data_IF_237894368869
#
_entry.id   IF_237894368869
#
_cell.length_a   1.000
_cell.length_b   1.000
_cell.length_c   1.000
_cell.angle_alpha   90.00
_cell.angle_beta   90.00
_cell.angle_gamma   90.00
#
_symmetry.space_group_name_H-M   'P 1'
#
loop_
_entity.id
_entity.type
_entity.pdbx_description
1 polymer ?
#
# COMPACT_ATOMS: atom_id res chain seq x y z
N UNK A 1 -15.58 5.35 28.72
CA UNK A 1 -15.48 6.20 27.13
C UNK A 1 -14.74 5.21 26.42
N UNK A 2 -16.05 5.02 25.46
CA UNK A 2 -15.77 3.77 24.38
C UNK A 2 -15.18 4.44 23.19
N UNK A 3 -15.17 5.73 23.01
CA UNK A 3 -14.56 6.70 22.13
C UNK A 3 -13.20 6.14 21.95
N UNK A 4 -12.83 6.43 23.40
CA UNK A 4 -10.82 5.97 23.88
C UNK A 4 -10.33 4.62 22.64
N UNK A 5 -11.38 3.55 23.14
CA UNK A 5 -10.82 2.61 22.48
C UNK A 5 -11.70 2.58 20.93
N UNK A 6 -12.05 2.77 20.37
CA UNK A 6 -12.96 2.96 19.23
C UNK A 6 -11.79 3.95 18.21
N UNK A 7 -11.43 4.55 18.72
CA UNK A 7 -10.05 5.72 18.71
C UNK A 7 -8.81 5.11 17.96
N UNK A 8 -8.29 4.15 18.96
CA UNK A 8 -7.23 3.35 19.15
C UNK A 8 -7.38 2.52 18.00
N UNK A 9 -8.35 1.65 17.75
CA UNK A 9 -8.73 1.11 16.32
C UNK A 9 -8.67 1.24 15.27
N UNK A 10 -9.62 2.55 15.25
CA UNK A 10 -9.98 3.31 14.44
C UNK A 10 -8.91 4.37 13.89
N UNK A 11 -7.37 4.60 14.77
CA UNK A 11 -6.37 5.25 14.49
C UNK A 11 -5.54 3.94 13.69
N UNK A 12 -5.43 3.03 14.12
CA UNK A 12 -4.44 2.26 13.25
C UNK A 12 -5.13 1.90 11.96
N UNK A 13 -6.74 1.37 11.49
CA UNK A 13 -7.07 1.33 10.42
C UNK A 13 -7.17 3.04 9.74
N UNK A 14 -7.09 4.07 10.25
CA UNK A 14 -7.08 5.15 9.40
C UNK A 14 -6.07 5.71 8.81
N UNK A 15 -4.70 5.03 9.47
CA UNK A 15 -3.48 5.51 9.10
C UNK A 15 -2.89 4.37 8.03
N UNK A 16 -3.33 3.08 8.09
CA UNK A 16 -3.45 2.00 6.96
C UNK A 16 -4.42 3.03 5.76
N UNK A 17 -5.41 3.16 5.78
CA UNK A 17 -5.98 4.08 4.83
C UNK A 17 -5.53 5.26 4.16
N UNK A 18 -4.79 6.24 4.96
CA UNK A 18 -3.95 6.96 4.61
C UNK A 18 -2.65 6.81 3.85
N UNK A 19 -2.04 5.42 4.53
CA UNK A 19 -1.23 5.21 3.72
C UNK A 19 -1.45 4.37 2.08
N UNK A 20 -2.72 4.37 2.31
CA UNK A 20 -2.67 3.11 1.18
C UNK A 20 -3.38 4.55 -0.17
N UNK A 21 -4.15 5.30 0.15
CA UNK A 21 -4.12 6.51 -0.59
C UNK A 21 -3.36 7.19 -0.84
N UNK A 22 -2.01 7.54 -0.16
CA UNK A 22 -0.77 8.15 -0.64
C UNK A 22 -0.21 7.51 -1.56
N UNK A 23 -0.09 5.67 -1.05
CA UNK A 23 0.84 5.09 -1.78
C UNK A 23 -0.19 4.71 -3.73
N UNK A 24 -1.38 5.48 -3.84
CA UNK A 24 -2.18 5.10 -5.56
C UNK A 24 -1.71 6.15 -5.75
N UNK A 25 -1.93 7.59 -4.80
CA UNK A 25 -1.59 9.02 -5.15
C UNK A 25 -0.10 8.64 -6.17
N UNK A 26 0.68 7.95 -5.46
CA UNK A 26 2.47 8.49 -5.85
C UNK A 26 2.49 7.22 -7.18
N UNK A 27 1.73 6.37 -7.09
CA UNK A 27 1.81 5.63 -8.44
C UNK A 27 1.67 6.01 -9.80
N UNK A 28 0.24 6.68 -9.19
CA UNK A 28 -0.43 7.61 -10.22
C UNK A 28 0.64 8.86 -11.01
N UNK A 29 0.98 9.19 -9.70
CA UNK A 29 1.58 10.69 -10.12
C UNK A 29 3.66 10.19 -10.82
N UNK A 30 4.13 9.32 -9.93
CA UNK A 30 5.10 8.89 -10.64
C UNK A 30 5.57 7.67 -11.56
N UNK A 31 4.35 6.86 -12.17
CA UNK A 31 5.05 5.83 -12.34
C UNK A 31 3.09 5.93 -13.71
N UNK A 32 2.78 6.80 -13.03
CA UNK A 32 1.30 6.60 -14.23
C UNK A 32 0.82 5.40 -14.20
N UNK A 33 0.70 4.78 -13.18
CA UNK A 33 -0.14 3.62 -12.75
C UNK A 33 -1.61 3.54 -11.96
N UNK A 34 -2.48 2.95 -12.13
CA UNK A 34 -3.43 3.40 -11.54
C UNK A 34 -3.99 1.43 -10.85
N UNK A 35 -3.72 1.73 -9.37
CA UNK A 35 -3.74 0.65 -8.76
C UNK A 35 -5.03 0.74 -7.82
N UNK A 36 -5.16 -0.59 -6.53
CA UNK A 36 -5.81 -0.87 -5.73
C UNK A 36 -4.91 -1.31 -4.92
N UNK A 37 -5.23 -0.56 -3.79
CA UNK A 37 -4.14 -1.25 -2.58
C UNK A 37 -4.84 -1.64 -1.24
N UNK A 38 -4.10 -2.99 -0.99
CA UNK A 38 -4.77 -3.49 0.16
C UNK A 38 -3.84 -3.77 1.05
N UNK A 39 -4.12 -3.59 2.16
CA UNK A 39 -3.23 -4.37 3.28
C UNK A 39 -3.90 -5.27 4.05
N UNK A 40 -2.44 -5.70 4.91
CA UNK A 40 -3.15 -6.59 6.20
C UNK A 40 -2.10 -6.56 7.59
N UNK A 41 -2.65 -6.16 8.42
CA UNK A 41 -1.48 -6.60 9.67
C UNK A 41 -1.87 -8.11 10.26
N UNK A 42 -1.16 -8.38 10.41
CA UNK A 42 -1.07 -9.66 11.13
C UNK A 42 0.04 -9.93 12.35
N UNK A 43 0.06 -9.78 13.77
CA UNK A 43 1.35 -10.35 14.58
C UNK A 43 2.19 -9.14 14.40
N UNK A 44 1.85 -7.92 13.76
CA UNK A 44 2.67 -7.19 13.77
C UNK A 44 3.58 -7.00 12.42
N UNK A 45 3.08 -8.00 11.74
CA UNK A 45 3.38 -7.63 10.13
C UNK A 45 2.75 -7.47 9.26
N UNK A 46 3.21 -6.37 8.33
CA UNK A 46 2.42 -6.17 7.68
C UNK A 46 2.70 -6.32 6.11
N UNK A 47 1.45 -6.75 5.26
CA UNK A 47 1.40 -7.39 3.66
C UNK A 47 0.54 -6.17 3.06
N UNK A 48 1.17 -5.78 2.34
CA UNK A 48 0.66 -4.77 1.04
C UNK A 48 0.13 -5.42 -0.25
N UNK A 49 -1.16 -5.39 -0.45
CA UNK A 49 -1.80 -5.96 -2.30
C UNK A 49 -1.53 -4.89 -2.91
N UNK A 50 -1.18 -5.34 -3.93
CA UNK A 50 -1.03 -3.98 -5.12
C UNK A 50 -1.90 -4.85 -6.32
N UNK A 51 -3.27 -4.07 -7.16
CA UNK A 51 -3.60 -4.72 -7.79
C UNK A 51 -3.68 -3.62 -8.86
N UNK A 52 -3.02 -4.23 -10.15
CA UNK A 52 -2.80 -2.60 -11.16
C UNK A 52 -4.32 -2.91 -12.32
N UNK A 53 -4.29 -2.15 -13.05
CA UNK A 53 -5.81 -1.97 -13.48
C UNK A 53 -5.64 -2.56 -14.96
N UNK A 54 -4.36 -2.39 -15.46
CA UNK A 54 -3.73 -3.16 -16.47
C UNK A 54 -2.41 -3.49 -16.27
N UNK A 55 -1.77 -4.57 -17.14
CA UNK A 55 -0.07 -4.46 -16.98
C UNK A 55 0.43 -3.82 -17.01
N UNK A 56 1.69 -3.20 -16.61
CA UNK A 56 2.69 -2.86 -17.17
C UNK A 56 3.59 -2.59 -18.68
N UNK A 57 3.78 -1.46 -18.86
CA UNK A 57 4.37 -1.69 -20.33
C UNK A 57 5.89 -1.87 -19.93
N UNK A 58 6.34 -2.58 -20.44
CA UNK A 58 7.63 -2.67 -20.46
C UNK A 58 8.34 -3.70 -19.67
N UNK A 59 9.49 -3.59 -18.95
CA UNK A 59 9.79 -4.29 -18.15
C UNK A 59 8.66 -5.09 -16.64
N UNK A 60 8.33 -5.98 -16.50
CA UNK A 60 7.63 -6.34 -15.16
C UNK A 60 8.00 -6.31 -14.22
N UNK A 61 9.59 -7.02 -14.25
CA UNK A 61 10.48 -7.07 -13.43
C UNK A 61 10.74 -5.78 -12.61
N UNK A 62 11.13 -4.99 -13.33
CA UNK A 62 11.46 -3.37 -13.40
C UNK A 62 10.15 -2.49 -12.85
N UNK A 63 9.19 -3.13 -13.27
CA UNK A 63 8.00 -1.90 -12.30
C UNK A 63 7.79 -2.77 -11.32
N UNK A 64 7.80 -3.98 -11.14
CA UNK A 64 7.45 -4.65 -9.66
C UNK A 64 8.33 -3.99 -8.87
N UNK A 65 9.89 -3.74 -8.71
CA UNK A 65 10.81 -3.22 -8.24
C UNK A 65 10.21 -1.54 -7.88
N UNK A 66 10.05 -0.83 -8.86
CA UNK A 66 9.66 0.53 -8.53
C UNK A 66 8.12 1.14 -7.72
N UNK A 67 7.76 -0.35 -7.79
CA UNK A 67 6.13 -0.45 -6.94
C UNK A 67 6.50 -0.28 -5.55
N UNK A 68 6.85 -1.42 -5.19
CA UNK A 68 7.48 -1.74 -4.36
C UNK A 68 8.12 -0.90 -3.41
N UNK A 69 9.43 -0.32 -4.38
CA UNK A 69 9.64 1.22 -3.10
C UNK A 69 9.04 2.45 -3.07
N UNK A 70 7.84 2.63 -3.78
CA UNK A 70 6.88 3.21 -3.61
C UNK A 70 6.17 2.78 -2.77
N UNK A 71 5.34 1.46 -2.70
CA UNK A 71 4.83 0.84 -1.31
C UNK A 71 5.66 1.47 -0.22
N UNK A 72 7.11 0.32 0.00
CA UNK A 72 8.44 1.34 1.44
C UNK A 72 7.96 2.43 1.57
N UNK A 73 8.22 3.58 0.59
CA UNK A 73 8.61 5.01 1.29
C UNK A 73 6.94 5.37 1.77
N UNK A 74 5.81 4.97 1.48
CA UNK A 74 4.58 5.52 1.51
C UNK A 74 3.92 4.38 2.80
N UNK A 75 4.55 3.67 3.33
CA UNK A 75 3.86 2.93 4.24
C UNK A 75 4.49 3.47 5.58
N UNK A 76 4.19 3.96 6.33
CA UNK A 76 4.74 4.78 7.90
C UNK A 76 5.08 3.45 8.47
N UNK A 77 4.20 1.65 8.35
CA UNK A 77 4.59 0.76 9.04
C UNK A 77 5.78 0.54 8.05
N UNK A 78 6.42 -0.94 8.98
CA UNK A 78 7.55 -1.74 8.18
C UNK A 78 6.91 -2.44 7.53
N UNK A 79 7.17 -2.59 6.25
CA UNK A 79 6.16 -3.54 5.16
C UNK A 79 7.08 -4.72 4.57
N UNK A 80 6.86 -6.24 4.79
CA UNK A 80 7.14 -7.35 5.08
C UNK A 80 6.90 -7.74 3.75
N UNK A 81 6.07 -7.71 2.97
CA UNK A 81 5.91 -8.39 2.02
C UNK A 81 4.75 -7.43 0.65
N UNK A 82 5.21 -7.31 -0.27
CA UNK A 82 4.36 -6.76 -1.35
C UNK A 82 4.20 -7.55 -2.15
N UNK A 83 2.68 -7.95 -2.50
CA UNK A 83 2.10 -8.61 -3.73
C UNK A 83 1.57 -7.44 -4.51
N UNK A 84 1.82 -8.21 -5.73
CA UNK A 84 1.93 -7.34 -6.66
C UNK A 84 1.37 -7.96 -8.16
N UNK A 85 -0.35 -7.65 -7.96
CA UNK A 85 -0.81 -8.68 -9.55
C UNK A 85 -1.43 -7.66 -10.66
N UNK A 86 -1.70 -8.31 -12.26
CA UNK A 86 -2.31 -7.30 -12.99
C UNK A 86 -2.56 -8.29 -14.02
#
# INVERSE_FOLDING_TARGET
MIFSIGLAACGALKDGLEDSQRTTSALKSELGLDAQISFRTTNGHTSVGVRLAAPPTGDAAAAKAQISDVVNRSFRAKVERVDISF
#
